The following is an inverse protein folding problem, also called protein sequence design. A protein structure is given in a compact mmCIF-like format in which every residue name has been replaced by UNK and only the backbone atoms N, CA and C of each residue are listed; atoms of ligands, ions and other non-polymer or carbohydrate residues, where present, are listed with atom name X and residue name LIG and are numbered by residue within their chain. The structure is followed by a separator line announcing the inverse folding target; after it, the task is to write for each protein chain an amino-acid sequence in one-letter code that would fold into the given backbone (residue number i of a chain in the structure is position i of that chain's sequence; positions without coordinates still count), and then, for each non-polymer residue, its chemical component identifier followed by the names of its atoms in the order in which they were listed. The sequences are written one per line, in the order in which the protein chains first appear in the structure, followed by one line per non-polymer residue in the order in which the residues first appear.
data_IF_475846640142
#
_entry.id   IF_475846640142
#
_cell.length_a   1.000
_cell.length_b   1.000
_cell.length_c   1.000
_cell.angle_alpha   90.00
_cell.angle_beta   90.00
_cell.angle_gamma   90.00
#
_symmetry.space_group_name_H-M   'P 1'
#
loop_
_entity.id
_entity.type
_entity.pdbx_description
1 polymer ?
#
# COMPACT_ATOMS: atom_id res chain seq x y z
N UNK A 1 -30.45 -49.67 1.96
CA UNK A 1 -29.97 -49.31 2.87
C UNK A 1 -29.60 -48.08 3.78
N UNK A 2 -29.97 -47.19 4.35
CA UNK A 2 -29.61 -45.55 4.75
C UNK A 2 -28.43 -45.24 4.85
N UNK A 3 -28.02 -43.96 4.21
CA UNK A 3 -26.75 -43.02 4.45
C UNK A 3 -26.81 -42.48 5.60
N UNK A 4 -25.73 -43.02 6.28
CA UNK A 4 -25.33 -42.23 7.74
C UNK A 4 -25.03 -40.87 7.66
N UNK A 5 -26.07 -39.95 8.07
CA UNK A 5 -25.05 -38.33 8.38
C UNK A 5 -23.83 -38.60 9.21
N UNK A 6 -22.53 -38.33 8.52
CA UNK A 6 -21.31 -37.70 9.02
C UNK A 6 -21.71 -36.51 9.95
N UNK A 7 -21.89 -36.31 11.04
CA UNK A 7 -21.35 -35.65 11.93
C UNK A 7 -20.39 -34.52 11.62
N UNK A 8 -20.61 -33.21 11.00
CA UNK A 8 -19.28 -32.63 11.35
C UNK A 8 -19.00 -31.88 12.50
N UNK A 9 -18.27 -32.21 13.60
CA UNK A 9 -17.39 -31.90 14.25
C UNK A 9 -17.03 -30.43 13.94
N UNK A 10 -17.90 -29.46 14.67
CA UNK A 10 -16.84 -28.26 14.84
C UNK A 10 -15.78 -28.30 15.26
N UNK A 11 -14.65 -28.00 14.54
CA UNK A 11 -13.35 -27.47 15.44
C UNK A 11 -13.72 -26.34 15.91
N UNK A 12 -13.89 -26.68 17.82
CA UNK A 12 -13.85 -26.12 18.62
C UNK A 12 -12.13 -25.45 18.81
N UNK A 13 -11.93 -23.81 17.80
CA UNK A 13 -11.35 -23.12 18.00
C UNK A 13 -11.19 -22.74 19.95
N UNK A 14 -10.29 -23.19 20.58
CA UNK A 14 -9.92 -22.72 21.79
C UNK A 14 -9.56 -21.54 21.65
N UNK A 15 -10.89 -20.55 22.54
CA UNK A 15 -11.08 -19.31 22.85
C UNK A 15 -9.82 -18.65 23.58
N UNK A 16 -8.88 -18.27 22.99
CA UNK A 16 -7.62 -17.77 23.33
C UNK A 16 -8.36 -16.07 24.31
N UNK A 17 -8.24 -16.21 25.46
CA UNK A 17 -8.61 -15.53 26.36
C UNK A 17 -8.17 -14.01 26.21
N UNK A 18 -9.36 -12.97 25.86
CA UNK A 18 -9.04 -11.29 25.66
C UNK A 18 -8.20 -11.47 26.51
N UNK A 19 -7.64 -10.34 27.04
CA UNK A 19 -7.08 -9.95 28.02
C UNK A 19 -8.04 -8.74 28.47
N UNK A 20 -9.00 -9.06 29.45
CA UNK A 20 -10.00 -8.04 30.11
C UNK A 20 -9.18 -6.64 30.03
N UNK A 21 -8.67 -5.49 29.31
CA UNK A 21 -8.42 -4.52 29.67
C UNK A 21 -9.40 -3.29 30.43
N UNK A 22 -9.76 -3.43 31.36
CA UNK A 22 -10.77 -2.61 31.64
C UNK A 22 -10.53 -0.93 31.38
N UNK A 23 -10.81 -0.08 30.46
CA UNK A 23 -10.57 1.39 29.96
C UNK A 23 -11.61 2.02 31.17
N UNK A 24 -10.51 2.48 32.05
CA UNK A 24 -11.80 3.63 32.85
C UNK A 24 -12.00 4.93 32.07
N UNK A 25 -12.88 5.09 32.65
CA UNK A 25 -13.06 6.33 32.50
C UNK A 25 -12.68 7.69 33.25
N UNK A 26 -12.30 8.64 32.49
CA UNK A 26 -11.00 9.62 32.89
C UNK A 26 -12.46 10.92 33.53
N UNK A 27 -13.69 10.42 33.27
CA UNK A 27 -14.45 11.99 34.00
C UNK A 27 -15.65 11.14 34.90
N UNK A 28 -15.32 9.54 34.73
CA UNK A 28 -16.34 8.72 36.03
C UNK A 28 -15.59 7.64 36.45
N UNK A 29 -14.76 8.27 37.37
CA UNK A 29 -14.08 7.29 37.84
C UNK A 29 -14.61 6.13 38.62
N UNK A 30 -15.56 6.21 38.80
CA UNK A 30 -16.48 4.71 39.48
C UNK A 30 -16.81 3.83 37.97
N UNK A 31 -16.49 4.20 36.91
CA UNK A 31 -17.10 3.90 35.34
C UNK A 31 -15.97 3.44 34.41
N UNK A 32 -16.71 2.40 33.42
CA UNK A 32 -15.12 2.04 32.59
C UNK A 32 -15.73 2.03 31.12
N UNK A 33 -15.34 1.81 30.10
CA UNK A 33 -15.71 2.48 29.03
C UNK A 33 -15.91 0.33 28.54
N UNK A 34 -17.22 0.33 28.05
CA UNK A 34 -17.52 -1.17 28.13
C UNK A 34 -17.86 -1.21 27.34
N UNK A 35 -18.72 -0.52 26.34
CA UNK A 35 -19.28 -0.46 24.87
C UNK A 35 -18.03 -0.19 23.94
N UNK A 36 -18.00 -0.72 22.85
CA UNK A 36 -17.43 -0.07 21.51
C UNK A 36 -18.22 -0.27 20.38
N UNK A 37 -17.86 0.79 19.87
CA UNK A 37 -18.52 1.21 18.61
C UNK A 37 -17.36 1.41 17.24
N UNK A 38 -18.36 0.93 16.35
CA UNK A 38 -17.24 1.35 15.24
C UNK A 38 -18.27 1.92 14.43
N UNK A 39 -17.56 3.15 13.78
CA UNK A 39 -18.31 4.56 13.36
C UNK A 39 -17.15 4.45 12.23
N UNK A 40 -18.49 4.31 10.88
CA UNK A 40 -17.33 4.12 9.37
C UNK A 40 -17.41 5.58 9.32
N UNK A 41 -15.90 5.73 8.93
CA UNK A 41 -15.25 7.09 8.53
C UNK A 41 -15.37 7.27 6.69
N UNK A 42 -14.79 6.85 5.76
CA UNK A 42 -15.19 6.30 4.43
C UNK A 42 -14.47 5.05 4.53
N UNK A 43 -15.66 4.39 3.41
CA UNK A 43 -15.30 2.93 2.89
C UNK A 43 -14.65 2.10 3.23
N UNK A 44 -12.97 1.74 3.45
CA UNK A 44 -12.36 1.04 4.33
C UNK A 44 -12.02 1.33 5.45
N UNK A 45 -12.15 2.96 5.83
CA UNK A 45 -11.91 3.59 7.22
C UNK A 45 -13.04 3.79 8.18
N UNK A 46 -12.68 3.30 9.49
CA UNK A 46 -13.48 3.04 10.87
C UNK A 46 -12.83 3.74 11.60
N UNK A 47 -13.36 4.51 12.94
CA UNK A 47 -13.24 4.52 14.27
C UNK A 47 -13.73 3.93 14.78
N UNK A 48 -12.44 3.53 15.69
CA UNK A 48 -13.40 2.01 16.93
C UNK A 48 -13.36 3.50 17.98
N UNK A 49 -14.30 3.72 18.60
CA UNK A 49 -14.91 4.42 19.69
C UNK A 49 -15.33 3.57 20.41
N UNK A 50 -14.52 4.33 22.01
CA UNK A 50 -15.22 3.37 23.35
C UNK A 50 -16.46 4.32 23.51
N UNK A 51 -17.12 3.60 24.12
CA UNK A 51 -18.35 4.53 24.77
C UNK A 51 -18.79 3.89 26.40
N UNK A 52 -18.41 4.96 27.40
CA UNK A 52 -18.28 4.34 28.66
C UNK A 52 -20.31 4.16 29.26
N UNK A 53 -20.37 3.48 30.21
CA UNK A 53 -21.50 2.75 30.53
C UNK A 53 -22.20 3.84 31.38
N UNK A 54 -21.53 4.47 31.33
CA UNK A 54 -22.58 5.58 32.91
C UNK A 54 -22.47 6.79 32.91
N UNK A 55 -21.96 7.54 31.58
CA UNK A 55 -21.69 8.67 31.07
C UNK A 55 -21.66 9.20 29.29
N UNK A 56 -22.00 9.84 29.05
CA UNK A 56 -22.18 9.99 27.49
C UNK A 56 -20.31 10.56 26.82
N UNK A 57 -19.62 10.39 28.01
CA UNK A 57 -17.97 10.04 27.27
C UNK A 57 -18.31 9.16 26.57
N UNK A 58 -17.02 9.40 25.23
CA UNK A 58 -16.45 8.42 23.94
C UNK A 58 -15.14 8.59 24.09
N UNK A 59 -14.13 8.09 23.68
CA UNK A 59 -13.06 7.78 23.64
C UNK A 59 -12.80 7.01 22.08
N UNK A 60 -11.65 7.56 21.10
CA UNK A 60 -11.40 7.44 20.38
C UNK A 60 -9.96 6.59 20.50
N UNK A 61 -10.14 4.73 20.03
CA UNK A 61 -8.72 4.52 20.60
C UNK A 61 -8.17 3.96 19.25
N UNK A 62 -8.78 3.90 18.21
CA UNK A 62 -8.09 3.84 16.61
C UNK A 62 -8.62 4.50 15.96
N UNK A 63 -8.10 4.68 15.26
CA UNK A 63 -7.93 5.35 13.76
C UNK A 63 -7.45 5.14 12.58
N UNK A 64 -7.93 4.71 11.81
CA UNK A 64 -7.59 3.85 10.81
C UNK A 64 -6.68 5.37 10.05
N UNK A 65 -7.11 6.67 10.41
CA UNK A 65 -5.96 7.83 10.04
C UNK A 65 -4.53 7.89 10.90
N UNK A 66 -3.46 7.51 10.74
CA UNK A 66 -2.54 8.04 10.99
C UNK A 66 -2.68 9.89 10.89
N UNK A 67 -2.66 10.69 12.16
CA UNK A 67 -2.47 12.00 12.00
C UNK A 67 -1.62 13.22 11.30
N UNK A 68 -0.47 11.82 10.98
CA UNK A 68 0.55 12.86 9.79
C UNK A 68 0.73 12.68 8.63
N UNK A 69 -0.81 11.92 8.23
CA UNK A 69 -0.78 12.26 6.49
C UNK A 69 -1.84 13.44 6.43
N UNK A 70 -1.70 14.82 5.63
CA UNK A 70 -2.43 16.12 5.62
C UNK A 70 -3.45 15.72 5.47
N UNK A 71 -4.15 14.89 4.37
CA UNK A 71 -5.35 14.79 3.59
C UNK A 71 -5.76 13.80 3.13
N UNK A 72 -6.05 12.61 3.71
CA UNK A 72 -6.41 11.36 3.55
C UNK A 72 -6.37 10.63 4.33
N UNK A 73 -7.69 9.19 4.37
CA UNK A 73 -7.29 8.11 5.05
C UNK A 73 -6.25 7.17 4.79
N UNK A 74 -5.11 7.46 5.39
CA UNK A 74 -3.87 6.17 5.05
C UNK A 74 -4.07 4.78 5.21
N UNK A 75 -5.55 4.28 5.72
CA UNK A 75 -5.45 2.64 5.02
C UNK A 75 -5.88 2.84 3.16
N UNK A 76 -6.64 3.97 3.01
CA UNK A 76 -6.63 3.44 1.67
C UNK A 76 -5.92 3.70 1.12
N UNK A 77 -4.54 4.78 1.00
CA UNK A 77 -2.93 4.97 0.93
C UNK A 77 -2.68 3.21 1.00
N UNK A 78 -2.50 2.63 1.98
CA UNK A 78 -1.90 1.43 2.15
C UNK A 78 -2.72 -0.28 0.91
N UNK A 79 -4.16 0.44 1.19
CA UNK A 79 -4.59 -0.87 0.16
C UNK A 79 -4.45 -0.45 -1.22
N UNK A 80 -3.99 0.82 -1.70
CA UNK A 80 -3.62 1.22 -3.16
C UNK A 80 -2.54 0.93 -3.56
N UNK A 81 -1.53 0.98 -2.19
CA UNK A 81 -0.08 0.77 -2.30
C UNK A 81 0.29 -1.42 -2.52
N UNK A 82 -0.67 -2.11 -1.60
CA UNK A 82 -0.40 -3.06 -1.81
C UNK A 82 -1.17 -3.55 -2.99
N UNK A 83 -2.01 -3.60 -3.40
CA UNK A 83 -2.55 -3.89 -4.94
C UNK A 83 -1.72 -3.11 -6.06
N UNK A 84 -0.96 -2.18 -6.24
CA UNK A 84 0.21 -1.83 -6.54
C UNK A 84 1.66 -2.49 -7.06
N UNK A 85 2.11 -2.99 -5.58
CA UNK A 85 2.74 -3.73 -5.60
C UNK A 85 2.50 -5.37 -6.25
N UNK A 86 1.35 -5.74 -5.93
CA UNK A 86 0.49 -7.05 -6.80
C UNK A 86 0.29 -6.93 -8.67
N UNK A 87 0.60 -5.93 -8.94
CA UNK A 87 -0.16 -4.97 -10.30
C UNK A 87 -1.17 -5.02 -10.88
N UNK A 88 -2.24 -4.82 -9.58
CA UNK A 88 -3.76 -4.61 -9.51
C UNK A 88 -4.13 -3.38 -9.42
N UNK A 89 -5.11 -2.69 -10.74
CA UNK A 89 -5.56 -1.43 -10.61
C UNK A 89 -6.59 -1.78 -9.51
N UNK A 90 -7.62 -0.63 -9.30
CA UNK A 90 -9.03 -0.43 -8.61
C UNK A 90 -9.71 -0.91 -8.93
N UNK A 91 -10.06 -2.20 -10.07
CA UNK A 91 -10.93 -2.76 -10.43
C UNK A 91 -10.87 -3.94 -9.48
N UNK A 92 -9.68 -4.56 -8.87
CA UNK A 92 -9.09 -5.70 -8.10
C UNK A 92 -9.75 -5.43 -7.06
N UNK A 93 -9.22 -4.51 -5.99
CA UNK A 93 -9.77 -3.80 -4.56
C UNK A 93 -11.26 -3.71 -5.00
N UNK A 94 -11.99 -3.48 -6.12
CA UNK A 94 -13.52 -3.16 -5.96
C UNK A 94 -13.81 -4.79 -5.60
N UNK A 95 -13.42 -5.77 -5.97
CA UNK A 95 -13.51 -7.31 -6.39
C UNK A 95 -13.15 -7.70 -4.73
N UNK A 96 -12.21 -7.31 -4.33
CA UNK A 96 -11.86 -7.74 -2.75
C UNK A 96 -12.64 -7.32 -2.01
N UNK A 97 -12.96 -6.04 -1.71
CA UNK A 97 -13.65 -5.17 -1.01
C UNK A 97 -15.47 -5.96 -0.90
N UNK A 98 -15.73 -6.33 -1.90
CA UNK A 98 -17.14 -7.18 -2.74
C UNK A 98 -16.90 -8.42 -1.70
N UNK A 99 -15.86 -9.24 -1.63
CA UNK A 99 -15.76 -10.62 -1.04
C UNK A 99 -15.61 -10.60 0.12
N UNK A 100 -14.60 -9.27 1.30
CA UNK A 100 -14.51 -9.33 2.14
C UNK A 100 -15.55 -8.76 3.14
N UNK A 101 -17.07 -8.20 2.06
CA UNK A 101 -18.06 -7.47 2.09
C UNK A 101 -17.75 -5.88 2.67
N UNK A 102 -17.24 -5.41 1.96
CA UNK A 102 -16.50 -4.14 2.85
C UNK A 102 -16.85 -3.29 1.61
N UNK A 103 -16.99 -2.08 1.98
CA UNK A 103 -17.68 -1.00 0.43
C UNK A 103 -15.92 -0.54 -0.01
N UNK A 104 -15.46 -0.39 -1.10
CA UNK A 104 -14.76 0.30 -1.63
C UNK A 104 -14.32 2.00 -1.80
N UNK A 105 -13.24 2.29 -1.79
CA UNK A 105 -13.55 4.08 -1.77
C UNK A 105 -12.94 4.15 -3.10
N UNK A 106 -13.75 5.20 -3.79
CA UNK A 106 -13.99 5.50 -4.94
C UNK A 106 -12.77 5.56 -5.64
N UNK A 107 -13.29 5.68 -7.19
CA UNK A 107 -12.29 5.65 -8.30
C UNK A 107 -11.01 7.45 -7.91
N UNK A 108 -11.89 7.94 -8.02
CA UNK A 108 -11.38 9.69 -7.45
C UNK A 108 -10.20 9.52 -6.57
N UNK A 109 -10.94 8.62 -5.40
CA UNK A 109 -10.22 8.84 -4.45
C UNK A 109 -8.09 7.73 -4.59
N UNK A 110 -8.70 6.50 -5.50
CA UNK A 110 -8.00 5.76 -5.71
C UNK A 110 -6.47 6.50 -6.87
N UNK A 111 -7.18 7.29 -7.40
CA UNK A 111 -6.85 7.98 -8.32
C UNK A 111 -5.69 9.33 -7.37
N UNK A 112 -6.41 10.00 -7.04
CA UNK A 112 -5.57 10.40 -5.18
C UNK A 112 -4.38 9.25 -4.89
N UNK A 113 -5.03 9.08 -4.24
CA UNK A 113 -4.01 7.56 -3.59
C UNK A 113 -2.67 7.55 -4.62
N UNK A 114 -3.10 6.78 -5.75
CA UNK A 114 -2.11 6.69 -6.82
C UNK A 114 -0.85 7.81 -6.76
N UNK A 115 -1.45 8.65 -7.41
CA UNK A 115 -1.11 10.01 -7.45
C UNK A 115 0.13 10.32 -5.89
N UNK A 116 -0.30 10.24 -5.21
CA UNK A 116 0.86 10.31 -3.98
C UNK A 116 1.64 9.10 -4.14
N UNK A 117 1.59 8.22 -4.43
CA UNK A 117 2.20 6.71 -4.16
C UNK A 117 3.40 6.93 -5.37
N UNK A 118 2.65 7.54 -6.46
CA UNK A 118 3.97 8.27 -8.13
C UNK A 118 4.89 8.63 -7.46
N UNK A 119 4.26 9.93 -7.01
CA UNK A 119 4.68 11.20 -5.95
C UNK A 119 6.56 10.96 -5.01
N UNK A 120 5.89 10.34 -4.24
CA UNK A 120 6.25 9.64 -3.41
C UNK A 120 7.85 8.62 -3.65
N UNK A 121 7.47 7.62 -4.72
CA UNK A 121 8.20 6.74 -5.33
C UNK A 121 9.68 7.59 -6.53
N UNK A 122 9.04 8.12 -6.70
CA UNK A 122 9.82 9.36 -7.80
C UNK A 122 10.49 10.17 -6.87
N UNK A 123 10.66 10.69 -5.78
CA UNK A 123 11.00 11.46 -5.18
C UNK A 123 12.26 10.51 -4.39
N UNK A 124 11.79 9.53 -3.63
CA UNK A 124 12.83 8.39 -3.30
C UNK A 124 13.69 7.60 -4.05
N UNK A 125 13.29 7.74 -5.82
CA UNK A 125 14.01 7.14 -6.15
C UNK A 125 15.20 8.36 -6.81
N UNK A 126 14.49 9.48 -7.11
CA UNK A 126 15.63 10.50 -7.48
C UNK A 126 16.74 10.94 -6.47
N UNK A 127 16.22 10.74 -4.81
CA UNK A 127 17.22 10.39 -3.70
C UNK A 127 18.66 9.62 -3.82
N UNK A 128 17.63 8.02 -3.82
CA UNK A 128 18.64 6.95 -4.11
C UNK A 128 19.73 7.33 -5.37
N UNK A 129 18.93 7.49 -6.42
CA UNK A 129 19.99 7.83 -7.97
C UNK A 129 21.07 9.02 -7.59
N UNK A 130 20.71 9.94 -6.53
CA UNK A 130 21.80 11.42 -6.09
C UNK A 130 22.64 10.55 -5.17
N UNK A 131 22.71 9.54 -4.33
CA UNK A 131 23.56 8.90 -3.54
C UNK A 131 24.14 7.69 -4.24
N UNK A 132 23.61 7.67 -5.32
CA UNK A 132 24.66 6.67 -6.33
C UNK A 132 25.65 6.68 -7.07
N UNK A 133 24.93 7.89 -7.84
CA UNK A 133 25.75 8.70 -8.58
C UNK A 133 26.74 9.59 -7.93
N UNK A 134 27.19 10.25 -6.37
CA UNK A 134 27.83 10.31 -5.17
C UNK A 134 28.88 9.21 -5.21
N UNK A 135 28.21 8.14 -4.86
CA UNK A 135 29.34 7.00 -4.75
C UNK A 135 29.93 6.33 -5.74
N UNK A 136 29.77 6.77 -7.43
CA UNK A 136 30.50 6.16 -8.60
C UNK A 136 31.44 7.18 -8.43
N UNK A 137 31.06 8.47 -8.58
CA UNK A 137 31.91 9.98 -8.73
C UNK A 137 33.20 9.60 -7.79
N UNK A 138 33.05 9.17 -6.40
CA UNK A 138 34.52 9.21 -5.41
C UNK A 138 35.18 7.94 -5.76
N UNK A 139 34.08 6.43 -7.06
CA UNK A 139 35.12 5.56 -7.00
C UNK A 139 35.95 5.79 -8.25
N UNK A 140 35.49 6.58 -9.35
CA UNK A 140 36.70 7.42 -10.47
C UNK A 140 36.74 8.17 -9.99
N UNK A 141 37.16 8.75 -8.95
CA UNK A 141 38.03 10.43 -8.94
C UNK A 141 39.35 10.81 -9.26
N UNK A 142 38.91 10.77 -10.65
CA UNK A 142 40.76 11.50 -10.87
C UNK A 142 40.95 12.36 -11.48
N UNK A 143 40.21 13.73 -10.35
CA UNK A 143 40.25 14.90 -10.64
C UNK A 143 39.56 15.52 -12.03
N UNK A 144 39.11 15.01 -12.86
CA UNK A 144 38.46 15.18 -13.86
C UNK A 144 36.72 15.68 -13.64
N UNK A 145 36.25 16.64 -14.30
CA UNK A 145 35.12 17.05 -14.18
C UNK A 145 34.13 16.08 -14.94
N UNK A 146 34.38 15.44 -15.91
CA UNK A 146 34.14 14.09 -16.93
C UNK A 146 34.48 13.08 -16.46
N UNK A 147 33.75 11.95 -15.63
CA UNK A 147 34.22 10.54 -15.50
C UNK A 147 33.65 9.38 -16.99
N UNK A 148 34.42 8.94 -17.32
CA UNK A 148 34.25 7.93 -18.13
C UNK A 148 33.76 7.02 -17.94
N UNK A 149 32.69 5.86 -17.81
CA UNK A 149 31.49 5.13 -17.05
C UNK A 149 31.92 3.66 -18.05
N UNK A 150 32.26 2.77 -17.42
CA UNK A 150 32.43 1.56 -17.95
C UNK A 150 30.66 1.04 -17.70
N UNK A 151 29.73 0.30 -18.83
CA UNK A 151 28.79 0.33 -18.48
C UNK A 151 28.19 -1.00 -18.72
N UNK A 152 27.34 -1.67 -18.35
CA UNK A 152 26.64 -2.54 -18.93
C UNK A 152 25.22 -2.54 -19.06
N UNK A 153 24.81 -2.84 -20.33
CA UNK A 153 23.24 -2.87 -20.11
C UNK A 153 22.51 -4.18 -20.13
N UNK A 154 21.10 -3.75 -19.53
CA UNK A 154 20.37 -5.24 -19.31
C UNK A 154 18.83 -4.15 -18.80
N UNK A 155 17.87 -5.29 -19.30
CA UNK A 155 16.44 -5.13 -19.54
C UNK A 155 15.51 -6.11 -19.43
N UNK A 156 14.61 -6.00 -18.79
CA UNK A 156 13.12 -6.69 -18.74
C UNK A 156 11.76 -6.35 -18.89
N UNK A 157 10.97 -7.34 -19.18
CA UNK A 157 9.71 -7.61 -20.29
C UNK A 157 8.51 -7.53 -18.67
N UNK A 158 7.60 -6.74 -18.80
CA UNK A 158 6.63 -7.22 -18.15
C UNK A 158 5.82 -8.47 -17.59
N UNK A 159 5.54 -9.28 -19.09
CA UNK A 159 5.56 -10.69 -19.70
C UNK A 159 6.48 -11.12 -20.13
N UNK A 160 6.34 -12.59 -19.92
CA UNK A 160 7.36 -13.64 -20.87
C UNK A 160 6.41 -13.72 -22.12
N UNK A 161 7.95 -14.11 -23.02
CA UNK A 161 7.08 -14.11 -24.43
C UNK A 161 7.47 -13.18 -25.38
N UNK A 162 7.47 -13.01 -26.45
CA UNK A 162 7.80 -11.81 -27.64
C UNK A 162 6.40 -10.70 -27.64
N UNK A 163 5.54 -10.59 -26.63
CA UNK A 163 4.07 -9.70 -26.68
C UNK A 163 4.15 -8.72 -25.61
N UNK A 164 4.87 -8.31 -24.63
CA UNK A 164 5.01 -7.64 -23.89
C UNK A 164 5.19 -5.92 -24.52
N UNK A 165 4.18 -5.25 -23.87
CA UNK A 165 4.03 -3.76 -24.46
C UNK A 165 4.81 -2.69 -23.24
N UNK A 166 5.46 -3.20 -22.19
CA UNK A 166 6.01 -2.51 -21.12
C UNK A 166 7.65 -3.56 -20.86
N UNK A 167 8.36 -2.44 -21.10
CA UNK A 167 9.90 -3.45 -20.45
C UNK A 167 10.19 -1.80 -19.53
N UNK A 168 11.40 -2.29 -19.17
CA UNK A 168 12.34 -1.67 -18.99
C UNK A 168 13.94 -1.85 -18.87
N UNK A 169 14.36 -0.69 -19.40
CA UNK A 169 16.33 -0.93 -19.44
C UNK A 169 16.70 -0.11 -18.27
N UNK A 170 18.37 -0.49 -17.94
CA UNK A 170 18.78 -0.18 -16.88
C UNK A 170 20.21 0.22 -17.64
N UNK A 171 20.94 0.80 -17.32
CA UNK A 171 22.35 0.96 -17.01
C UNK A 171 23.26 1.03 -15.70
N UNK A 172 23.91 -0.38 -16.08
CA UNK A 172 24.78 -0.66 -14.94
C UNK A 172 26.44 -0.56 -14.85
N UNK A 173 26.76 0.50 -13.69
CA UNK A 173 28.21 0.69 -13.92
C UNK A 173 28.89 -0.50 -13.84
N UNK A 174 29.60 -0.95 -14.45
CA UNK A 174 30.47 -2.00 -14.23
C UNK A 174 31.78 -2.69 -13.35
N UNK A 175 32.22 -1.49 -12.41
CA UNK A 175 32.83 -1.54 -11.68
C UNK A 175 32.29 -1.26 -10.16
N UNK A 176 31.19 -0.52 -10.00
CA UNK A 176 30.61 -0.66 -8.37
C UNK A 176 29.30 -1.39 -8.46
N UNK A 177 28.76 -1.88 -10.26
CA UNK A 177 27.52 -2.95 -10.15
C UNK A 177 26.39 -2.01 -9.74
N UNK A 178 26.27 -1.14 -9.43
CA UNK A 178 25.28 0.12 -9.37
C UNK A 178 24.44 0.03 -10.84
N UNK A 179 23.09 0.72 -10.09
CA UNK A 179 22.26 1.03 -11.50
C UNK A 179 22.29 2.56 -11.86
N UNK A 180 22.98 3.48 -12.95
CA UNK A 180 22.82 4.70 -12.76
C UNK A 180 21.89 5.16 -13.69
N UNK A 181 21.63 4.86 -14.14
CA UNK A 181 20.21 5.06 -15.18
C UNK A 181 19.63 4.12 -15.39
N UNK A 182 17.93 4.70 -15.68
CA UNK A 182 16.65 3.07 -16.02
C UNK A 182 15.82 4.10 -16.67
N UNK A 183 15.29 2.84 -17.27
CA UNK A 183 13.85 4.14 -18.28
C UNK A 183 12.75 2.84 -18.50
N UNK A 184 11.71 3.53 -17.96
CA UNK A 184 10.46 2.44 -17.55
C UNK A 184 9.98 2.92 -19.83
N UNK A 185 9.82 2.10 -21.11
CA UNK A 185 9.38 1.83 -21.97
C UNK A 185 8.03 0.95 -22.28
N UNK A 186 7.03 1.91 -22.66
CA UNK A 186 5.53 2.03 -22.93
C UNK A 186 5.02 1.70 -24.42
N UNK A 187 4.74 0.93 -24.93
CA UNK A 187 4.09 1.28 -26.33
C UNK A 187 2.66 0.89 -26.28
N UNK A 188 2.18 0.85 -24.87
CA UNK A 188 0.73 1.11 -24.46
C UNK A 188 -0.03 2.79 -24.17
N UNK A 189 -0.67 3.50 -24.83
CA UNK A 189 -1.07 4.78 -24.62
C UNK A 189 -2.57 4.86 -24.20
N UNK A 190 -2.70 4.79 -23.63
CA UNK A 190 -4.14 4.74 -22.43
C UNK A 190 -5.07 5.67 -23.34
N UNK A 191 -4.67 6.96 -23.88
CA UNK A 191 -5.41 8.26 -24.21
C UNK A 191 -5.56 7.94 -25.61
N UNK A 192 -4.74 6.95 -26.72
CA UNK A 192 -5.53 5.90 -28.13
C UNK A 192 -6.26 4.74 -27.49
N UNK A 193 -5.48 4.46 -26.62
CA UNK A 193 -6.93 3.10 -26.38
C UNK A 193 -8.21 3.63 -25.98
N UNK A 194 -8.47 4.76 -25.31
CA UNK A 194 -9.78 5.03 -25.51
C UNK A 194 -10.35 5.74 -26.36
N UNK A 195 -9.31 6.27 -27.59
CA UNK A 195 -9.79 7.04 -28.38
C UNK A 195 -10.10 6.19 -30.11
N UNK A 196 -9.70 5.08 -29.86
CA UNK A 196 -9.95 3.77 -30.92
C UNK A 196 -11.29 2.87 -30.36
N UNK A 197 -12.38 4.08 -30.07
CA UNK A 197 -13.77 3.27 -29.12
C UNK A 197 -14.35 4.27 -30.28
#
# INVERSE_FOLDING_TARGET
MPLRKRSVRALQMNEKRWCKAKVDCEVNKNSVFTNVRLEKLNTVSYNLKLLCSNCDENKTVVNTFLKSVPTGHYVNLRITQAFSHIWKGYSAIEKFCMVMNIDPFSSTTYGKCARRLDNAYTLASENIFAEIHREIKNVYENGAEIADLSVSFDGTWLTRGHTSLIGEGCVIDMLTGYVVDFKVMSKVCRHCSVAKK
#
